data_IF_524961291621
#
_entry.id   IF_524961291621
#
_cell.length_a   1.000
_cell.length_b   1.000
_cell.length_c   1.000
_cell.angle_alpha   90.00
_cell.angle_beta   90.00
_cell.angle_gamma   90.00
#
_symmetry.space_group_name_H-M   'P 1'
#
loop_
_entity.id
_entity.type
_entity.pdbx_description
1 polymer ?
#
# COMPACT_ATOMS: atom_id res chain seq x y z
N UNK A 1 -7.05 -4.88 16.46
CA UNK A 1 -6.51 -3.72 16.25
C UNK A 1 -5.85 -2.64 14.69
N UNK A 2 -5.45 -1.90 14.95
CA UNK A 2 -4.65 -1.46 13.77
C UNK A 2 -3.98 -1.59 14.21
N UNK A 3 -2.75 -2.16 12.69
CA UNK A 3 -1.60 -2.38 13.21
C UNK A 3 -0.83 -1.75 12.15
N UNK A 4 0.64 -1.02 12.19
CA UNK A 4 1.45 -0.52 11.11
C UNK A 4 1.79 -1.42 10.74
N UNK A 5 1.79 -1.67 9.45
CA UNK A 5 2.30 -2.86 8.79
C UNK A 5 3.42 -2.92 7.43
N UNK A 6 3.96 -1.42 7.21
CA UNK A 6 5.01 -0.69 6.65
C UNK A 6 5.01 0.54 6.43
N UNK A 7 6.63 0.83 6.36
CA UNK A 7 7.04 2.08 5.91
C UNK A 7 7.59 2.39 4.95
N UNK A 8 7.67 2.91 3.60
CA UNK A 8 7.58 3.08 2.38
C UNK A 8 8.53 4.15 2.19
N UNK A 9 9.63 4.53 1.59
CA UNK A 9 10.61 5.83 1.45
C UNK A 9 10.35 5.63 0.16
N UNK A 10 9.98 7.33 -1.00
CA UNK A 10 10.62 7.49 -1.86
C UNK A 10 12.22 8.35 -1.59
N UNK A 11 13.03 7.81 -2.03
CA UNK A 11 14.25 8.31 -1.45
C UNK A 11 14.21 9.88 -2.20
N UNK A 12 13.70 9.58 -3.82
CA UNK A 12 14.58 10.56 -4.97
C UNK A 12 13.06 11.49 -4.87
N UNK A 13 12.08 11.57 -3.97
CA UNK A 13 11.21 12.53 -3.52
C UNK A 13 11.18 13.40 -1.43
N UNK A 14 12.26 12.26 -0.91
CA UNK A 14 12.12 12.40 0.27
C UNK A 14 10.67 12.50 0.80
N UNK A 15 9.73 11.27 0.38
CA UNK A 15 8.46 11.48 0.88
C UNK A 15 8.24 9.83 1.58
N UNK A 16 7.73 9.86 2.82
CA UNK A 16 7.51 8.57 3.20
C UNK A 16 5.73 7.80 3.66
N UNK A 17 5.39 7.26 3.12
CA UNK A 17 4.44 6.67 3.46
C UNK A 17 4.33 5.28 4.41
N UNK A 18 3.37 5.36 5.51
CA UNK A 18 2.76 5.06 6.21
C UNK A 18 1.67 3.86 6.08
N UNK A 19 1.66 2.59 5.91
CA UNK A 19 0.64 2.13 6.12
C UNK A 19 -0.41 0.95 7.37
N UNK A 20 -1.28 1.09 7.52
CA UNK A 20 -2.03 0.37 8.43
C UNK A 20 -3.20 -0.76 7.81
N UNK A 21 -3.04 -1.90 8.61
CA UNK A 21 -4.18 -2.34 8.20
C UNK A 21 -5.26 -2.42 9.18
N UNK A 22 -6.49 -2.02 8.66
CA UNK A 22 -7.78 -2.13 9.28
C UNK A 22 -8.71 -3.05 8.85
N UNK A 23 -9.62 -2.91 9.77
CA UNK A 23 -11.17 -4.19 8.99
C UNK A 23 -12.01 -3.11 8.80
N UNK A 24 -12.85 -3.14 7.64
CA UNK A 24 -14.35 -2.33 7.62
C UNK A 24 -14.84 -2.75 8.79
N UNK A 25 -16.07 -1.72 9.10
CA UNK A 25 -16.82 -1.55 10.45
C UNK A 25 -18.05 -1.29 9.67
N UNK A 26 -18.44 -1.12 8.86
CA UNK A 26 -20.02 -0.92 8.13
C UNK A 26 -19.51 0.20 6.70
N UNK A 27 -20.50 0.71 6.41
CA UNK A 27 -21.06 1.84 5.13
C UNK A 27 -21.13 0.99 4.19
N UNK A 28 -21.19 1.95 3.11
CA UNK A 28 -21.40 1.70 1.27
C UNK A 28 -20.44 2.27 0.97
N UNK A 29 -19.68 2.26 -0.26
CA UNK A 29 -18.89 2.80 -1.06
C UNK A 29 -18.94 4.13 -1.82
N UNK A 30 -18.24 5.30 -1.63
CA UNK A 30 -18.69 6.18 -2.53
C UNK A 30 -17.64 7.22 -3.20
N UNK A 31 -17.37 7.91 -3.98
CA UNK A 31 -16.43 8.70 -4.48
C UNK A 31 -16.41 10.11 -4.06
N UNK A 32 -15.57 10.67 -4.05
CA UNK A 32 -15.33 12.21 -3.90
C UNK A 32 -14.67 13.09 -4.90
N UNK A 33 -14.44 14.16 -4.61
CA UNK A 33 -13.60 15.10 -6.14
C UNK A 33 -12.51 14.83 -5.88
N UNK A 34 -12.01 13.57 -5.28
CA UNK A 34 -10.85 13.44 -5.65
C UNK A 34 -10.61 11.88 -5.78
N UNK A 35 -11.56 11.01 -6.04
CA UNK A 35 -11.71 9.96 -6.53
C UNK A 35 -12.59 9.52 -7.58
N UNK A 36 -12.30 8.60 -8.50
CA UNK A 36 -12.75 8.31 -9.64
C UNK A 36 -13.55 7.19 -9.85
N UNK A 37 -13.56 6.00 -8.78
CA UNK A 37 -13.99 4.86 -8.80
C UNK A 37 -13.69 4.33 -7.07
N UNK A 38 -14.37 3.52 -6.65
CA UNK A 38 -14.01 2.76 -5.56
C UNK A 38 -14.23 1.22 -6.18
N UNK A 39 -13.71 0.05 -5.83
CA UNK A 39 -13.29 -1.16 -5.98
C UNK A 39 -12.94 -1.97 -4.83
N UNK A 40 -13.01 -3.31 -4.21
CA UNK A 40 -12.63 -4.41 -3.84
C UNK A 40 -11.63 -5.35 -4.46
N UNK A 41 -10.83 -5.18 -3.88
CA UNK A 41 -9.79 -6.22 -5.16
C UNK A 41 -9.22 -7.33 -4.27
N UNK A 42 -9.02 -8.61 -4.66
CA UNK A 42 -8.32 -9.61 -4.44
C UNK A 42 -7.09 -9.52 -4.44
N UNK A 43 -5.74 -9.97 -3.64
CA UNK A 43 -4.41 -10.06 -3.31
C UNK A 43 -3.90 -9.95 -5.18
N UNK A 44 -4.33 -11.03 -6.32
CA UNK A 44 -3.95 -11.27 -7.28
C UNK A 44 -4.07 -10.30 -8.46
N UNK A 45 -5.46 -9.55 -8.30
CA UNK A 45 -5.99 -8.49 -8.70
C UNK A 45 -4.71 -7.04 -8.72
N UNK A 46 -4.82 -7.23 -7.17
CA UNK A 46 -3.71 -5.96 -6.83
C UNK A 46 -2.60 -6.02 -7.57
N UNK A 47 -1.74 -7.24 -7.71
CA UNK A 47 -0.75 -7.26 -8.45
C UNK A 47 -0.35 -7.02 -9.90
N UNK A 48 -2.26 -7.25 -10.68
CA UNK A 48 -1.98 -7.28 -12.35
C UNK A 48 -2.20 -5.56 -12.14
N UNK A 49 -3.31 -4.76 -11.43
CA UNK A 49 -3.91 -3.65 -11.53
C UNK A 49 -2.71 -2.25 -10.94
N UNK A 50 -2.46 -2.89 -10.55
CA UNK A 50 -1.15 -1.53 -9.68
C UNK A 50 0.09 -1.44 -9.88
N UNK A 51 0.82 -0.63 -9.91
CA UNK A 51 2.40 -0.39 -10.23
C UNK A 51 3.03 -1.06 -9.50
N UNK A 52 4.03 -1.68 -9.54
CA UNK A 52 4.84 -2.56 -8.58
C UNK A 52 5.22 -1.75 -6.96
N UNK A 53 5.12 -0.41 -7.13
CA UNK A 53 5.72 0.38 -5.91
C UNK A 53 4.25 0.53 -4.83
N UNK A 54 3.21 0.64 -5.43
CA UNK A 54 2.15 0.41 -4.89
C UNK A 54 1.66 -0.98 -4.23
N UNK A 55 1.63 -1.64 -5.40
CA UNK A 55 1.00 -3.32 -5.09
C UNK A 55 1.63 -3.99 -3.97
N UNK A 56 3.08 -3.08 -3.89
CA UNK A 56 3.93 -4.44 -2.35
C UNK A 56 3.54 -4.02 -1.44
N UNK A 57 3.09 -2.41 -1.26
CA UNK A 57 2.48 -1.93 -0.06
C UNK A 57 1.41 -2.36 0.53
N UNK A 58 0.41 -3.40 -0.27
CA UNK A 58 -0.40 -3.88 -0.40
C UNK A 58 -0.66 -5.17 0.29
N UNK A 59 0.48 -6.00 -0.34
CA UNK A 59 0.71 -7.33 -0.53
C UNK A 59 1.32 -7.86 0.98
N UNK A 60 2.55 -6.46 1.53
CA UNK A 60 3.16 -6.70 2.59
C UNK A 60 2.38 -6.47 3.21
N UNK A 61 1.25 -5.62 3.69
CA UNK A 61 -0.11 -5.47 4.80
C UNK A 61 -0.57 -6.81 4.82
N UNK A 62 -0.76 -7.91 4.14
CA UNK A 62 -1.51 -9.17 4.11
C UNK A 62 -0.82 -10.24 4.57
N UNK A 63 0.66 -10.59 4.11
CA UNK A 63 1.36 -11.40 4.51
C UNK A 63 1.77 -11.49 6.30
N UNK A 64 1.08 -10.65 6.85
CA UNK A 64 1.33 -10.87 8.63
C UNK A 64 2.65 -10.82 9.18
N UNK A 65 3.77 -10.36 8.73
CA UNK A 65 4.84 -10.39 8.89
C UNK A 65 5.58 -9.10 9.01
N UNK A 66 4.48 -7.98 9.15
CA UNK A 66 5.38 -6.75 9.04
C UNK A 66 6.28 -6.51 11.03
N UNK A 67 5.99 -5.17 10.91
CA UNK A 67 5.98 -3.72 9.82
C UNK A 67 7.29 -3.81 8.92
N UNK A 68 6.82 -4.08 7.36
CA UNK A 68 8.06 -4.19 6.30
C UNK A 68 8.50 -2.58 5.91
N UNK A 69 10.15 -2.53 5.82
CA UNK A 69 10.39 -0.99 5.37
C UNK A 69 11.14 -1.61 4.48
N UNK A 70 10.89 -0.83 3.58
CA UNK A 70 11.28 -0.84 1.86
C UNK A 70 11.55 0.58 1.05
N UNK A 71 12.38 0.92 0.66
CA UNK A 71 12.82 2.08 -0.18
C UNK A 71 12.68 2.19 -2.28
N UNK A 72 12.51 3.07 -2.27
CA UNK A 72 12.18 3.34 -3.76
C UNK A 72 12.81 4.40 -4.25
N UNK A 73 13.22 4.16 -5.53
CA UNK A 73 13.39 5.41 -6.29
C UNK A 73 12.37 5.85 -7.36
N UNK A 74 11.23 5.77 -7.05
CA UNK A 74 10.16 6.25 -7.71
C UNK A 74 9.38 5.26 -8.78
N UNK A 75 10.35 4.49 -9.27
CA UNK A 75 9.53 3.09 -10.07
C UNK A 75 9.31 2.00 -10.01
N UNK A 76 10.96 2.07 -9.22
CA UNK A 76 11.60 0.33 -8.70
C UNK A 76 11.47 0.40 -7.00
N UNK A 77 11.42 -0.58 -6.49
CA UNK A 77 12.25 -1.08 -5.29
C UNK A 77 13.55 -0.76 -5.30
N UNK A 78 14.19 -0.85 -4.25
CA UNK A 78 15.97 -0.66 -4.13
C UNK A 78 15.93 -1.41 -2.78
N UNK A 79 17.18 -1.92 -2.84
CA UNK A 79 17.77 -2.90 -2.02
C UNK A 79 17.58 -2.07 -0.57
N UNK A 80 17.67 -2.82 0.39
CA UNK A 80 18.09 -2.02 1.65
C UNK A 80 19.47 -1.95 1.51
N UNK A 81 20.46 -0.52 1.50
CA UNK A 81 21.54 -0.41 2.09
C UNK A 81 21.92 -1.04 3.61
#
# INVERSE_FOLDING_TARGET
MDELTGVYKNTTRGIVALVFRCKPSGGTERTSSESTAVSWLRPEEVAERMSEVFAIRLLDALDGNGPHVRSRDGKRLIPAG
#
